data_IF_460274389193
#
_entry.id   IF_460274389193
#
_cell.length_a   1.000
_cell.length_b   1.000
_cell.length_c   1.000
_cell.angle_alpha   90.00
_cell.angle_beta   90.00
_cell.angle_gamma   90.00
#
_symmetry.space_group_name_H-M   'P 1'
#
loop_
_entity.id
_entity.type
_entity.pdbx_description
1 polymer ?
#
# COMPACT_ATOMS: atom_id res chain seq x y z
N UNK A 1 7.14 -10.93 23.03
CA UNK A 1 6.32 -10.82 21.75
C UNK A 1 5.78 -9.50 21.83
N UNK A 2 5.75 -8.71 21.01
CA UNK A 2 4.29 -7.56 20.99
C UNK A 2 4.42 -6.32 20.13
N UNK A 3 6.10 -6.01 19.70
CA UNK A 3 6.16 -4.75 19.08
C UNK A 3 6.56 -4.62 18.09
N UNK A 4 5.93 -5.52 16.81
CA UNK A 4 6.20 -5.75 15.74
C UNK A 4 5.48 -5.05 14.40
N UNK A 5 4.41 -3.94 14.90
CA UNK A 5 4.11 -3.20 13.99
C UNK A 5 4.23 -1.65 14.97
N UNK A 6 4.85 -0.67 14.61
CA UNK A 6 4.17 0.72 14.66
C UNK A 6 3.22 1.14 15.06
N UNK A 7 2.34 0.30 15.82
CA UNK A 7 0.68 1.18 15.71
C UNK A 7 0.54 1.76 17.05
N UNK A 8 1.37 2.26 17.62
CA UNK A 8 1.74 3.35 18.52
C UNK A 8 1.33 4.65 18.30
N UNK A 9 1.75 4.97 17.12
CA UNK A 9 1.45 6.27 16.56
C UNK A 9 -0.22 6.20 15.96
N UNK A 10 -0.97 5.20 16.29
CA UNK A 10 -2.31 5.58 16.08
C UNK A 10 -3.48 5.75 17.58
N UNK A 11 -4.49 6.46 17.40
CA UNK A 11 -4.98 6.47 18.89
C UNK A 11 -5.99 4.75 18.78
N UNK A 12 -6.27 4.78 19.81
CA UNK A 12 -6.55 3.36 21.04
C UNK A 12 -7.34 2.75 20.01
N UNK A 13 -8.42 3.68 19.50
CA UNK A 13 -9.46 3.14 18.12
C UNK A 13 -9.13 2.48 17.18
N UNK A 14 -8.31 3.10 16.49
CA UNK A 14 -7.34 2.54 15.47
C UNK A 14 -6.74 1.71 15.68
N UNK A 15 -5.57 1.58 16.72
CA UNK A 15 -4.97 0.43 17.11
C UNK A 15 -6.07 -0.78 17.33
N UNK A 16 -7.03 -0.64 18.15
CA UNK A 16 -7.75 -1.61 17.84
C UNK A 16 -8.35 -2.35 16.27
N UNK A 17 -8.50 -1.49 15.84
CA UNK A 17 -9.30 -2.01 14.64
C UNK A 17 -8.17 -2.74 13.59
N UNK A 18 -7.00 -2.49 13.99
CA UNK A 18 -5.90 -2.66 13.03
C UNK A 18 -5.01 -4.46 13.59
N UNK A 19 -5.52 -4.32 15.07
CA UNK A 19 -5.27 -5.66 15.64
C UNK A 19 -6.37 -6.52 15.66
N UNK A 20 -7.34 -6.04 15.09
CA UNK A 20 -8.59 -6.49 15.05
C UNK A 20 -8.37 -7.23 13.40
N UNK A 21 -8.37 -6.20 12.60
CA UNK A 21 -8.04 -6.29 11.17
C UNK A 21 -6.58 -7.52 10.86
N UNK A 22 -5.94 -7.71 11.85
CA UNK A 22 -4.62 -8.89 11.94
C UNK A 22 -5.33 -10.33 12.58
N UNK A 23 -6.29 -10.16 12.82
CA UNK A 23 -6.45 -11.51 13.65
C UNK A 23 -7.71 -11.95 12.96
N UNK A 24 -8.47 -11.13 12.69
CA UNK A 24 -10.17 -11.57 11.85
C UNK A 24 -10.39 -10.38 10.77
N UNK A 25 -9.73 -10.08 9.56
CA UNK A 25 -10.36 -8.87 8.81
C UNK A 25 -11.38 -9.15 8.56
N UNK A 26 -12.87 -10.10 8.57
CA UNK A 26 -13.73 -10.28 8.28
C UNK A 26 -14.85 -9.57 9.37
N UNK A 27 -14.41 -9.70 9.65
CA UNK A 27 -14.98 -8.95 11.12
C UNK A 27 -15.22 -7.47 11.45
N UNK A 28 -14.33 -6.41 10.50
CA UNK A 28 -13.95 -5.21 10.00
C UNK A 28 -13.59 -4.66 9.14
N UNK A 29 -14.08 -3.83 9.22
CA UNK A 29 -13.97 -2.71 7.14
C UNK A 29 -12.98 -2.29 6.99
N UNK A 30 -12.50 -3.36 5.90
CA UNK A 30 -11.00 -3.24 5.42
C UNK A 30 -10.87 -2.56 4.25
N UNK A 31 -11.92 -1.56 4.22
CA UNK A 31 -11.93 -0.33 3.68
C UNK A 31 -11.52 1.00 4.14
N UNK A 32 -12.21 0.72 5.86
CA UNK A 32 -11.67 1.90 6.41
C UNK A 32 -10.26 1.79 7.17
N UNK A 33 -9.98 0.15 7.40
CA UNK A 33 -8.59 0.10 7.46
C UNK A 33 -7.65 0.78 6.56
N UNK A 34 -7.73 0.14 5.71
CA UNK A 34 -7.20 0.84 4.26
C UNK A 34 -6.97 2.61 4.00
N UNK A 35 -7.95 2.86 4.35
CA UNK A 35 -8.12 4.20 4.28
C UNK A 35 -7.28 4.81 5.18
N UNK A 36 -7.10 4.66 6.42
CA UNK A 36 -6.67 5.13 7.62
C UNK A 36 -4.80 4.52 7.73
N UNK A 37 -4.24 3.26 6.84
CA UNK A 37 -2.91 2.92 6.85
C UNK A 37 -2.69 4.16 6.27
N UNK A 38 -3.14 4.75 4.92
CA UNK A 38 -2.35 5.53 3.92
C UNK A 38 -2.62 6.46 4.14
N UNK A 39 -3.69 7.37 5.16
CA UNK A 39 -3.49 8.63 5.53
C UNK A 39 -2.40 8.75 6.44
N UNK A 40 -1.97 7.86 7.50
CA UNK A 40 -1.27 7.71 8.45
C UNK A 40 -0.04 7.66 7.67
N UNK A 41 0.27 7.23 6.53
CA UNK A 41 1.54 6.71 5.98
C UNK A 41 1.76 7.86 5.24
N UNK A 42 1.25 8.69 4.91
CA UNK A 42 1.16 10.37 4.25
C UNK A 42 2.28 10.99 5.39
N UNK A 43 1.31 11.42 6.87
CA UNK A 43 1.56 11.83 7.64
C UNK A 43 3.34 11.66 8.17
N UNK A 44 3.27 10.28 8.60
CA UNK A 44 4.52 10.05 9.30
C UNK A 44 5.46 8.69 8.34
N UNK A 45 6.44 9.29 8.28
CA UNK A 45 7.74 8.92 7.59
C UNK A 45 8.41 7.53 7.81
N UNK A 46 7.94 7.28 9.32
CA UNK A 46 8.17 6.12 9.84
C UNK A 46 7.48 4.76 9.97
N UNK A 47 6.25 5.22 9.86
CA UNK A 47 5.09 4.73 9.49
C UNK A 47 5.16 4.26 7.84
N UNK A 48 4.93 4.97 7.21
CA UNK A 48 5.12 4.22 6.43
C UNK A 48 6.14 3.72 5.79
N UNK A 49 7.01 3.22 6.03
CA UNK A 49 8.44 2.35 6.18
C UNK A 49 7.72 0.79 6.85
N UNK A 50 7.05 0.97 7.58
CA UNK A 50 6.62 -0.18 8.27
C UNK A 50 5.02 -0.62 7.98
N UNK A 51 4.27 0.25 7.23
CA UNK A 51 3.19 -0.06 6.97
C UNK A 51 2.77 -1.18 5.47
N UNK A 52 4.03 -1.51 4.78
CA UNK A 52 3.88 -2.69 4.06
C UNK A 52 3.99 -3.97 4.70
N UNK A 53 4.54 -3.96 5.94
CA UNK A 53 4.62 -5.40 6.33
C UNK A 53 3.22 -5.63 6.74
N UNK A 54 2.46 -4.12 7.51
CA UNK A 54 1.37 -4.39 8.02
C UNK A 54 -0.31 -4.86 6.95
N UNK A 55 0.35 -4.11 5.58
CA UNK A 55 -0.65 -4.39 4.56
C UNK A 55 -1.05 -5.73 4.08
N UNK A 56 0.84 -6.04 3.64
CA UNK A 56 1.06 -7.75 3.31
C UNK A 56 -0.27 -8.56 4.55
N UNK A 57 0.25 -8.50 5.49
CA UNK A 57 -0.15 -9.62 6.80
C UNK A 57 -1.58 -9.39 6.44
N UNK A 58 -2.16 -8.66 6.48
CA UNK A 58 -3.80 -8.09 6.59
C UNK A 58 -4.39 -8.68 4.84
N UNK A 59 -3.38 -9.08 3.85
CA UNK A 59 -3.79 -9.04 2.59
C UNK A 59 -4.10 -10.53 2.47
N UNK A 60 -2.68 -11.02 3.10
CA UNK A 60 -2.90 -12.97 3.30
C UNK A 60 -3.55 -12.89 4.53
N UNK A 61 -3.93 -12.30 5.37
CA UNK A 61 -4.83 -12.98 6.20
C UNK A 61 -6.31 -13.08 5.64
N UNK A 62 -6.85 -11.65 4.94
CA UNK A 62 -8.09 -11.62 3.46
C UNK A 62 -8.28 -12.62 2.80
N UNK A 63 -6.94 -13.08 1.77
CA UNK A 63 -6.78 -13.87 1.30
C UNK A 63 -7.09 -15.47 1.55
N UNK A 64 -6.62 -15.76 3.05
CA UNK A 64 -6.62 -17.63 3.44
C UNK A 64 -8.25 -17.34 3.93
N UNK A 65 -8.65 -16.60 4.47
CA UNK A 65 -10.11 -16.33 5.20
C UNK A 65 -11.52 -16.55 3.97
N UNK A 66 -11.46 -15.35 3.33
CA UNK A 66 -12.51 -14.89 2.47
C UNK A 66 -12.63 -15.42 0.55
N UNK A 67 -10.81 -15.77 0.13
CA UNK A 67 -10.80 -15.47 -1.08
C UNK A 67 -11.00 -14.47 -1.71
N UNK A 68 -11.45 -13.41 -1.11
CA UNK A 68 -11.62 -11.94 -1.50
C UNK A 68 -10.58 -10.84 -1.74
N UNK A 69 -10.22 -10.28 -2.24
CA UNK A 69 -9.80 -8.78 -2.31
C UNK A 69 -10.05 -7.39 -2.03
N UNK A 70 -10.51 -7.53 -1.17
CA UNK A 70 -11.51 -5.84 -0.69
C UNK A 70 -10.50 -5.52 -0.27
N UNK A 71 -9.74 -5.75 0.83
CA UNK A 71 -8.31 -4.72 1.67
C UNK A 71 -7.31 -4.45 0.38
N UNK A 72 -7.40 -4.92 -0.31
CA UNK A 72 -6.24 -4.87 -1.58
C UNK A 72 -6.73 -4.20 -2.86
N UNK A 73 -7.91 -4.20 -3.06
CA UNK A 73 -8.84 -3.16 -3.93
C UNK A 73 -8.74 -1.93 -3.52
N UNK A 74 -9.28 -2.04 -2.14
CA UNK A 74 -9.69 -0.78 -1.65
C UNK A 74 -7.88 0.48 -1.27
N UNK A 75 -6.61 -0.29 -1.22
CA UNK A 75 -5.91 0.14 -0.88
C UNK A 75 -5.48 0.71 -2.34
N UNK A 76 -5.40 -0.28 -3.41
CA UNK A 76 -4.88 0.34 -4.45
C UNK A 76 -6.01 1.56 -5.10
N UNK A 77 -7.19 1.59 -4.77
CA UNK A 77 -7.85 2.61 -5.11
C UNK A 77 -7.74 3.61 -4.68
N UNK A 78 -7.22 3.75 -3.26
CA UNK A 78 -6.89 4.79 -2.58
C UNK A 78 -6.14 5.77 -2.48
N UNK A 79 -4.74 4.63 -2.97
CA UNK A 79 -3.32 5.13 -3.67
C UNK A 79 -3.43 5.82 -4.67
N UNK A 80 -4.45 4.79 -5.97
CA UNK A 80 -5.10 5.76 -7.34
C UNK A 80 -5.35 7.11 -7.22
N UNK A 81 -5.82 7.39 -6.28
CA UNK A 81 -7.32 8.35 -5.83
C UNK A 81 -5.85 9.44 -5.18
N UNK A 82 -5.26 9.35 -3.94
CA UNK A 82 -3.75 10.47 -3.56
C UNK A 82 -3.20 10.85 -4.82
N UNK A 83 -2.54 9.55 -5.73
CA UNK A 83 -1.84 9.93 -6.73
C UNK A 83 -2.57 10.55 -8.14
N UNK A 84 -3.99 10.98 -8.27
CA UNK A 84 -4.93 11.73 -9.07
C UNK A 84 -4.33 12.96 -8.52
N UNK A 85 -4.46 13.21 -7.07
CA UNK A 85 -4.33 14.36 -6.54
C UNK A 85 -3.07 15.18 -5.97
N UNK A 86 -1.63 13.81 -6.57
CA UNK A 86 -0.83 14.40 -6.46
C UNK A 86 -0.14 15.87 -6.51
N UNK A 87 -0.21 16.37 -7.42
CA UNK A 87 0.01 18.04 -7.68
C UNK A 87 -0.76 18.91 -6.92
N UNK A 88 -2.08 18.81 -6.12
CA UNK A 88 -2.56 19.41 -4.95
C UNK A 88 -1.30 19.33 -3.93
N UNK A 89 -1.17 17.31 -3.40
CA UNK A 89 -0.54 17.11 -1.85
C UNK A 89 0.82 17.58 -2.70
N UNK A 90 1.31 17.76 -3.97
CA UNK A 90 2.79 18.44 -3.77
C UNK A 90 2.78 19.52 -3.31
N UNK A 91 2.02 20.85 -3.93
CA UNK A 91 1.78 21.74 -4.18
C UNK A 91 1.46 22.00 -2.41
N UNK A 92 0.70 21.42 -1.58
CA UNK A 92 0.06 21.03 0.12
C UNK A 92 2.02 20.96 0.95
N UNK A 93 2.54 19.99 0.60
CA UNK A 93 3.71 19.91 1.36
C UNK A 93 4.72 18.69 0.41
N UNK A 94 5.83 18.96 0.14
CA UNK A 94 6.67 18.24 -0.50
C UNK A 94 6.88 17.17 0.24
N UNK A 95 6.89 16.90 1.70
CA UNK A 95 6.93 16.13 2.88
C UNK A 95 6.45 15.13 2.50
N UNK A 96 4.99 15.66 2.70
CA UNK A 96 4.09 14.46 2.43
C UNK A 96 3.99 13.78 1.24
N UNK A 97 4.58 13.96 -0.48
CA UNK A 97 4.49 13.74 -1.30
C UNK A 97 6.03 12.45 -1.42
N UNK A 98 7.05 12.89 -0.16
CA UNK A 98 8.00 12.00 -0.03
C UNK A 98 7.23 10.62 0.28
N UNK A 99 6.65 11.28 1.57
CA UNK A 99 6.12 9.91 2.59
C UNK A 99 5.35 9.00 0.97
N UNK A 100 4.01 9.98 0.74
CA UNK A 100 3.52 9.04 -0.40
C UNK A 100 4.20 8.03 -1.16
N UNK A 101 5.38 8.71 -1.82
CA UNK A 101 6.12 7.71 -2.50
C UNK A 101 6.77 6.88 -1.96
N UNK A 102 7.63 6.94 -0.72
CA UNK A 102 7.63 5.60 0.13
C UNK A 102 6.61 5.17 0.20
N UNK A 103 5.92 5.28 0.77
CA UNK A 103 4.94 4.36 1.08
C UNK A 103 4.51 3.16 0.11
N UNK A 104 4.26 4.13 -1.41
CA UNK A 104 4.02 3.05 -2.75
C UNK A 104 5.58 1.90 -2.94
N UNK A 105 6.29 2.76 -2.56
CA UNK A 105 7.66 1.80 -3.02
C UNK A 105 7.32 1.08 -2.08
N UNK A 106 7.46 0.94 -0.64
CA UNK A 106 7.20 0.11 0.58
C UNK A 106 6.44 -1.18 -0.09
N UNK A 107 4.99 -0.58 -0.18
CA UNK A 107 3.70 -1.73 -0.63
C UNK A 107 4.15 -2.63 -1.56
N UNK A 108 4.97 -1.94 -2.43
CA UNK A 108 5.66 -2.57 -3.56
C UNK A 108 6.34 -3.79 -3.33
N UNK A 109 7.30 -3.22 -2.68
CA UNK A 109 7.97 -4.60 -2.47
C UNK A 109 7.03 -5.48 -2.13
N UNK A 110 6.68 -5.23 -0.71
CA UNK A 110 6.00 -6.59 -0.32
C UNK A 110 4.94 -7.42 -1.00
N UNK A 111 4.21 -6.35 -1.63
CA UNK A 111 3.41 -6.76 -3.08
C UNK A 111 4.24 -7.65 -4.04
N UNK A 112 5.09 -7.45 -4.02
CA UNK A 112 6.04 -8.10 -5.53
C UNK A 112 6.82 -9.85 -4.62
N UNK A 113 6.91 -9.15 -3.01
CA UNK A 113 7.60 -10.15 -2.72
C UNK A 113 6.33 -11.68 -2.12
N UNK A 114 4.93 -11.70 -2.71
CA UNK A 114 3.97 -12.05 -2.51
C UNK A 114 4.38 -13.21 -4.00
N UNK A 115 4.83 -12.65 -5.00
CA UNK A 115 4.29 -13.00 -6.18
C UNK A 115 5.98 -13.48 -6.89
N UNK A 116 6.36 -14.06 -5.82
CA UNK A 116 7.59 -15.47 -6.22
C UNK A 116 7.40 -16.15 -6.96
N UNK A 117 6.91 -15.72 -8.42
CA UNK A 117 6.64 -16.87 -9.50
C UNK A 117 5.90 -15.69 -10.53
N UNK A 118 7.13 -14.70 -10.52
CA UNK A 118 7.73 -13.90 -11.98
C UNK A 118 8.82 -13.87 -12.30
N UNK A 119 9.64 -14.80 -12.28
CA UNK A 119 10.82 -14.70 -12.94
C UNK A 119 10.67 -13.86 -14.37
N UNK A 120 11.90 -12.84 -14.80
CA UNK A 120 12.46 -12.17 -15.49
C UNK A 120 11.75 -10.22 -15.46
N UNK A 121 12.52 -9.96 -14.15
CA UNK A 121 13.26 -9.00 -15.09
C UNK A 121 14.79 -8.57 -14.26
N UNK A 122 15.56 -9.47 -14.08
CA UNK A 122 17.01 -9.26 -13.92
C UNK A 122 17.73 -8.41 -15.13
N UNK A 123 17.09 -6.83 -14.88
CA UNK A 123 18.07 -6.27 -15.20
C UNK A 123 17.67 -4.88 -15.00
N UNK A 124 18.49 -3.86 -14.63
CA UNK A 124 18.30 -3.08 -14.81
C UNK A 124 17.71 -2.22 -13.11
N UNK A 125 18.83 -1.81 -11.72
CA UNK A 125 18.55 -1.18 -11.15
C UNK A 125 18.40 0.45 -10.82
N UNK A 126 18.13 0.36 -12.42
CA UNK A 126 17.68 1.94 -12.73
C UNK A 126 16.51 1.78 -13.04
N UNK A 127 15.17 1.33 -12.45
CA UNK A 127 14.36 1.06 -13.25
C UNK A 127 13.38 1.34 -12.09
N UNK A 128 13.42 1.86 -10.92
CA UNK A 128 12.24 1.86 -9.17
C UNK A 128 11.53 2.69 -9.96
N UNK A 129 11.38 4.46 -10.16
CA UNK A 129 10.95 5.07 -10.55
C UNK A 129 10.25 4.88 -11.86
N UNK A 130 10.64 3.78 -12.79
CA UNK A 130 9.87 3.90 -14.33
C UNK A 130 9.49 2.60 -14.19
N UNK A 131 9.60 1.66 -13.67
CA UNK A 131 8.08 0.45 -13.16
C UNK A 131 7.04 1.23 -12.73
N UNK A 132 7.24 1.59 -11.27
CA UNK A 132 6.32 2.74 -10.36
C UNK A 132 5.91 3.41 -11.16
N UNK A 133 6.08 4.46 -12.14
CA UNK A 133 5.39 5.01 -13.31
C UNK A 133 4.60 4.30 -14.38
N UNK A 134 5.14 3.48 -14.91
CA UNK A 134 4.17 2.12 -15.47
C UNK A 134 3.33 1.60 -14.93
N UNK A 135 3.87 1.05 -13.59
CA UNK A 135 2.53 0.36 -13.23
C UNK A 135 1.36 1.55 -12.30
N UNK A 136 1.89 3.15 -11.98
CA UNK A 136 1.06 3.92 -11.47
C UNK A 136 -0.07 4.15 -12.59
N UNK A 137 0.85 4.11 -14.27
CA UNK A 137 -0.14 4.24 -15.12
C UNK A 137 -0.99 3.35 -15.62
N UNK A 138 -0.31 2.11 -15.49
CA UNK A 138 -1.39 0.72 -15.43
C UNK A 138 -2.68 0.66 -14.37
N UNK A 139 -2.40 1.14 -13.33
CA UNK A 139 -3.03 1.44 -12.02
C UNK A 139 -4.56 2.40 -12.45
N UNK A 140 -4.07 3.83 -13.33
CA UNK A 140 -4.85 5.03 -13.48
C UNK A 140 -5.71 4.74 -14.31
N UNK A 141 -5.18 3.38 -15.39
CA UNK A 141 -5.86 3.65 -16.92
C UNK A 141 -5.11 1.36 -17.30
N UNK A 142 -6.05 0.39 -16.98
CA UNK A 142 -5.79 -0.64 -17.92
C UNK A 142 -5.67 -0.69 -19.05
N UNK A 143 -5.81 -0.12 -19.67
CA UNK A 143 -5.97 0.13 -21.66
C UNK A 143 -4.41 1.30 -21.53
N UNK A 144 -3.38 1.94 -20.75
CA UNK A 144 -2.45 2.52 -21.01
C UNK A 144 -1.06 1.42 -21.33
N UNK A 145 -1.47 -0.11 -21.27
CA UNK A 145 -0.31 -1.07 -21.56
C UNK A 145 0.10 -0.62 -22.99
N UNK A 146 1.59 -0.19 -23.65
CA UNK A 146 1.51 -0.51 -24.65
C UNK A 146 0.88 -2.52 -25.68
N UNK A 147 0.57 -2.08 -26.08
CA UNK A 147 0.44 -3.86 -26.83
C UNK A 147 1.55 -4.01 -26.62
N UNK A 148 2.11 -5.18 -26.27
CA UNK A 148 3.41 -5.85 -26.10
C UNK A 148 4.33 -5.85 -27.48
N UNK A 149 5.54 -5.49 -27.34
CA UNK A 149 6.67 -5.34 -28.38
C UNK A 149 7.30 -5.82 -27.80
#
# INVERSE_FOLDING_TARGET
MGDEYKIQVFDAETQNLLKTALKDPSSVDLEKVANVIVEQSLRDATFSKESGKMCYTIIQAESKESGRSIFRSSLLNRLQTEYRNREEMRARSVQEWVCYVSFICNIFDYLRVSHRVLLLCEQALHFECVTLCKWLCWMCNPACLPPDQ
#
